data_IF_937212793552
#
_entry.id   IF_937212793552
#
_cell.length_a   1.000
_cell.length_b   1.000
_cell.length_c   1.000
_cell.angle_alpha   90.00
_cell.angle_beta   90.00
_cell.angle_gamma   90.00
#
_symmetry.space_group_name_H-M   'P 1'
#
loop_
_entity.id
_entity.type
_entity.pdbx_description
1 polymer ?
#
# COMPACT_ATOMS: atom_id res chain seq x y z
N UNK A 1 8.32 -43.04 2.91
CA UNK A 1 7.48 -42.30 1.81
C UNK A 1 7.23 -41.04 2.02
N UNK A 2 7.72 -40.22 1.10
CA UNK A 2 7.56 -38.69 1.57
C UNK A 2 6.59 -38.22 0.83
N UNK A 3 5.78 -37.70 2.11
CA UNK A 3 4.43 -36.92 1.80
C UNK A 3 4.81 -35.57 1.36
N UNK A 4 6.39 -35.25 2.01
CA UNK A 4 7.12 -33.67 2.16
C UNK A 4 7.21 -33.44 0.49
N UNK A 5 6.81 -33.84 -0.14
CA UNK A 5 7.02 -33.52 -1.72
C UNK A 5 5.80 -32.51 -2.84
N UNK A 6 4.70 -32.59 -2.52
CA UNK A 6 3.70 -32.10 -2.98
C UNK A 6 3.32 -30.79 -2.86
N UNK A 7 3.58 -30.07 -1.55
CA UNK A 7 4.01 -28.77 -0.92
C UNK A 7 4.19 -28.02 -1.72
N UNK A 8 5.30 -28.26 -2.03
CA UNK A 8 6.26 -27.38 -2.78
C UNK A 8 5.70 -26.57 -4.00
N UNK A 9 5.22 -27.40 -5.13
CA UNK A 9 4.87 -26.85 -6.25
C UNK A 9 3.29 -26.26 -6.14
N UNK A 10 2.58 -26.27 -5.00
CA UNK A 10 1.25 -25.47 -4.87
C UNK A 10 1.92 -23.90 -4.73
N UNK A 11 2.56 -23.48 -4.07
CA UNK A 11 3.10 -21.79 -4.41
C UNK A 11 4.05 -20.97 -5.19
N UNK A 12 4.40 -21.85 -6.85
CA UNK A 12 5.04 -21.54 -7.77
C UNK A 12 3.89 -20.36 -8.12
N UNK A 13 4.34 -18.80 -8.50
CA UNK A 13 3.81 -18.27 -9.11
C UNK A 13 4.08 -18.69 -11.03
N UNK A 14 2.61 -18.60 -11.45
CA UNK A 14 2.08 -18.67 -12.45
C UNK A 14 2.12 -17.67 -13.75
N UNK A 15 1.84 -17.80 -14.89
CA UNK A 15 2.06 -16.77 -15.85
C UNK A 15 0.73 -16.31 -15.82
N UNK A 16 0.76 -15.17 -15.95
CA UNK A 16 -0.14 -14.23 -15.48
C UNK A 16 -1.55 -14.27 -16.64
N UNK A 17 -0.99 -14.45 -17.67
CA UNK A 17 -1.88 -14.73 -18.83
C UNK A 17 -3.02 -16.17 -19.10
N UNK A 18 -2.58 -16.73 -18.01
CA UNK A 18 -3.45 -18.27 -17.92
C UNK A 18 -4.10 -18.46 -16.97
N UNK A 19 -4.35 -17.00 -15.65
CA UNK A 19 -5.29 -16.82 -14.70
C UNK A 19 -7.03 -16.98 -15.11
N UNK A 20 -7.88 -17.37 -14.77
CA UNK A 20 -8.49 -17.17 -14.95
C UNK A 20 -9.46 -15.88 -14.57
N UNK A 21 -10.51 -15.12 -15.16
CA UNK A 21 -10.88 -13.94 -14.46
C UNK A 21 -11.85 -13.50 -14.02
N UNK A 22 -11.67 -12.97 -12.82
CA UNK A 22 -11.91 -12.44 -11.26
C UNK A 22 -13.73 -12.14 -11.59
N UNK A 23 -14.35 -11.68 -12.57
CA UNK A 23 -15.55 -11.19 -13.01
C UNK A 23 -16.71 -12.50 -13.80
N UNK A 24 -15.77 -14.08 -13.66
CA UNK A 24 -16.40 -14.55 -14.41
C UNK A 24 -17.66 -15.63 -13.10
N UNK A 25 -18.83 -15.40 -13.38
CA UNK A 25 -19.62 -16.52 -12.64
C UNK A 25 -18.92 -17.78 -11.37
N UNK A 26 -18.19 -17.84 -12.33
CA UNK A 26 -17.68 -19.54 -11.43
C UNK A 26 -16.28 -19.41 -10.79
N UNK A 27 -15.51 -18.03 -10.95
CA UNK A 27 -14.69 -17.29 -9.88
C UNK A 27 -15.48 -16.77 -8.46
N UNK A 28 -16.53 -16.34 -9.08
CA UNK A 28 -17.58 -15.17 -7.86
C UNK A 28 -18.26 -16.43 -7.07
N UNK A 29 -18.35 -17.58 -7.69
CA UNK A 29 -18.97 -18.68 -6.73
C UNK A 29 -17.75 -19.05 -6.08
N UNK A 30 -16.96 -19.68 -6.25
CA UNK A 30 -15.30 -20.14 -5.72
C UNK A 30 -14.98 -19.69 -4.26
N UNK A 31 -15.13 -18.05 -4.72
CA UNK A 31 -14.83 -17.15 -3.42
C UNK A 31 -16.16 -16.73 -2.61
N UNK A 32 -17.41 -17.15 -3.21
CA UNK A 32 -18.45 -17.42 -2.22
C UNK A 32 -18.26 -18.48 -1.01
N UNK A 33 -17.55 -19.75 -1.84
CA UNK A 33 -17.59 -21.00 -1.04
C UNK A 33 -16.22 -20.85 -0.45
N UNK A 34 -15.20 -20.03 -0.50
CA UNK A 34 -13.81 -20.06 0.26
C UNK A 34 -14.15 -18.99 1.47
N UNK A 35 -15.15 -18.05 1.08
CA UNK A 35 -14.98 -17.06 2.00
C UNK A 35 -16.14 -17.51 3.58
N UNK A 36 -17.25 -18.40 3.03
CA UNK A 36 -17.86 -19.18 3.80
C UNK A 36 -17.78 -19.16 5.24
N UNK A 37 -18.52 -18.40 6.40
CA UNK A 37 -18.53 -18.41 7.70
C UNK A 37 -16.81 -17.92 8.13
N UNK A 38 -16.52 -16.94 7.22
CA UNK A 38 -15.65 -16.27 7.37
C UNK A 38 -16.00 -14.89 7.01
N UNK A 39 -15.20 -13.67 8.08
CA UNK A 39 -15.47 -12.55 7.36
C UNK A 39 -14.18 -11.77 6.34
N UNK A 40 -14.74 -10.92 5.10
CA UNK A 40 -13.88 -10.81 4.47
C UNK A 40 -13.03 -9.49 4.84
N UNK A 41 -11.79 -9.84 4.51
CA UNK A 41 -11.22 -8.09 4.54
C UNK A 41 -10.42 -7.96 3.26
N UNK A 42 -11.16 -6.81 3.28
CA UNK A 42 -11.05 -6.29 1.59
C UNK A 42 -9.74 -5.13 1.74
N UNK A 43 -8.75 -5.81 1.10
CA UNK A 43 -7.42 -5.03 0.70
C UNK A 43 -6.97 -4.87 -0.48
N UNK A 44 -6.79 -3.41 -0.93
CA UNK A 44 -6.61 -2.89 -2.17
C UNK A 44 -5.66 -2.21 -2.49
N UNK A 45 -4.71 -2.25 -3.43
CA UNK A 45 -3.77 -1.51 -3.76
C UNK A 45 -4.39 -0.12 -4.55
N UNK A 46 -3.47 0.85 -4.67
CA UNK A 46 -4.17 2.36 -5.01
C UNK A 46 -3.47 2.50 -6.57
N UNK A 47 -2.59 2.77 -6.88
CA UNK A 47 -1.93 3.29 -8.09
C UNK A 47 -2.15 1.83 -9.27
N UNK A 48 -3.07 2.13 -10.54
CA UNK A 48 -2.92 1.24 -11.44
C UNK A 48 -4.20 -0.58 -10.86
N UNK A 49 -4.53 -0.16 -9.56
CA UNK A 49 -5.54 -0.57 -8.85
C UNK A 49 -6.53 0.12 -8.76
N UNK A 50 -7.24 0.85 -7.96
CA UNK A 50 -8.46 1.75 -7.80
C UNK A 50 -8.17 2.96 -8.53
N UNK A 51 -6.90 3.53 -8.93
CA UNK A 51 -6.53 4.88 -9.59
C UNK A 51 -6.23 4.53 -10.87
N UNK A 52 -5.73 5.16 -11.85
CA UNK A 52 -5.71 4.53 -13.20
C UNK A 52 -4.05 5.15 -12.98
N UNK A 53 -3.34 4.33 -13.75
CA UNK A 53 -1.83 4.49 -14.20
C UNK A 53 -1.52 5.86 -15.33
N UNK A 54 -0.87 7.24 -14.12
CA UNK A 54 -1.27 8.50 -15.10
C UNK A 54 0.74 8.70 -15.02
N UNK A 55 0.60 9.74 -16.30
CA UNK A 55 1.95 10.69 -16.81
C UNK A 55 2.52 11.22 -15.49
N UNK A 56 1.24 11.95 -14.82
CA UNK A 56 1.81 12.62 -13.38
C UNK A 56 1.08 11.83 -12.43
N UNK A 57 1.53 11.09 -11.08
CA UNK A 57 1.36 10.65 -10.25
C UNK A 57 0.60 11.64 -9.25
N UNK A 58 0.42 12.63 -9.27
CA UNK A 58 -0.42 13.35 -8.73
C UNK A 58 -1.58 13.98 -9.00
N UNK A 59 -1.69 13.43 -10.54
CA UNK A 59 -3.88 12.97 -11.09
C UNK A 59 -4.25 12.03 -10.85
N UNK A 60 -3.62 10.90 -10.36
CA UNK A 60 -3.84 9.50 -9.92
C UNK A 60 -5.28 9.42 -9.07
N UNK A 61 -6.40 10.13 -9.14
CA UNK A 61 -6.95 9.95 -8.57
C UNK A 61 -8.18 8.73 -8.94
N UNK A 62 -8.91 8.25 -7.48
CA UNK A 62 -10.19 7.29 -8.09
C UNK A 62 -11.24 8.48 -8.09
N UNK A 63 -12.31 7.64 -8.77
CA UNK A 63 -13.42 8.59 -8.99
C UNK A 63 -14.50 8.69 -8.17
N UNK A 64 -15.34 9.47 -7.61
CA UNK A 64 -16.25 9.71 -6.85
C UNK A 64 -17.00 8.60 -6.16
N UNK A 65 -17.16 8.04 -7.65
CA UNK A 65 -18.13 6.72 -7.30
C UNK A 65 -17.23 5.48 -7.11
N UNK A 66 -16.19 5.06 -7.24
CA UNK A 66 -14.97 4.25 -6.78
C UNK A 66 -14.89 4.70 -4.63
N UNK A 67 -14.70 6.01 -4.51
CA UNK A 67 -14.95 6.66 -3.16
C UNK A 67 -16.00 5.97 -2.46
N UNK A 68 -17.20 6.33 -2.76
CA UNK A 68 -18.22 6.11 -2.74
C UNK A 68 -18.48 4.55 -2.10
N UNK A 69 -18.13 3.57 -3.20
CA UNK A 69 -18.23 2.38 -3.06
C UNK A 69 -17.54 1.87 -1.67
N UNK A 70 -16.15 2.15 -2.02
CA UNK A 70 -15.29 1.94 -0.74
C UNK A 70 -15.80 2.38 0.78
N UNK A 71 -16.38 3.77 1.14
CA UNK A 71 -17.34 3.84 1.80
C UNK A 71 -18.41 3.30 2.39
N UNK A 72 -19.30 2.59 1.70
CA UNK A 72 -20.23 1.45 1.30
C UNK A 72 -19.67 0.09 2.17
N UNK A 73 -18.50 -0.55 1.37
CA UNK A 73 -18.07 -1.54 1.40
C UNK A 73 -17.43 -1.70 3.19
N UNK A 74 -16.67 -0.69 3.28
CA UNK A 74 -16.43 -0.34 4.65
C UNK A 74 -16.94 -0.26 5.66
N UNK A 75 -18.72 -0.55 5.70
CA UNK A 75 -19.59 -0.47 6.36
C UNK A 75 -19.82 -2.06 7.03
N UNK A 76 -19.50 -3.37 5.98
CA UNK A 76 -19.42 -5.02 6.03
C UNK A 76 -18.53 -5.12 6.15
N UNK A 77 -17.27 -4.92 5.66
CA UNK A 77 -16.02 -5.37 5.41
C UNK A 77 -14.56 -4.07 5.82
N UNK A 78 -14.11 -5.17 6.87
CA UNK A 78 -12.74 -4.37 6.72
C UNK A 78 -11.84 -4.26 5.27
N UNK A 79 -11.98 -2.78 5.64
CA UNK A 79 -10.80 -1.92 3.98
C UNK A 79 -10.01 -1.66 4.48
N UNK A 80 -8.73 -1.98 3.67
CA UNK A 80 -7.62 -1.60 3.48
C UNK A 80 -6.78 -1.20 2.27
N UNK A 81 -6.60 0.65 2.47
CA UNK A 81 -5.43 1.05 1.05
C UNK A 81 -4.29 0.74 1.56
N UNK A 82 -3.64 -0.27 0.57
CA UNK A 82 -1.97 -0.31 0.56
C UNK A 82 -1.24 0.50 -0.75
N UNK A 83 -0.51 1.17 -0.71
CA UNK A 83 0.46 1.89 -1.69
C UNK A 83 1.71 2.10 -1.14
N UNK A 84 2.79 2.42 -2.41
CA UNK A 84 3.93 2.79 -2.12
C UNK A 84 3.73 4.12 -1.58
N UNK A 85 2.88 4.98 -1.52
CA UNK A 85 2.61 6.69 -1.32
C UNK A 85 2.34 6.83 0.16
N UNK A 86 3.05 7.67 0.44
CA UNK A 86 3.22 8.36 2.00
C UNK A 86 1.90 8.12 2.66
N UNK A 87 1.56 7.76 3.72
CA UNK A 87 0.39 8.17 4.28
C UNK A 87 -0.43 9.02 4.22
N UNK A 88 0.22 10.09 4.12
CA UNK A 88 -0.25 11.26 4.37
C UNK A 88 -1.02 11.62 3.15
N UNK A 89 -0.13 11.51 1.72
CA UNK A 89 -0.49 11.65 0.60
C UNK A 89 -1.47 10.62 0.00
N UNK A 90 -1.35 9.38 0.59
CA UNK A 90 -2.56 8.22 -0.10
C UNK A 90 -3.82 8.69 0.93
N UNK A 91 -3.89 9.40 2.34
CA UNK A 91 -5.14 9.46 3.03
C UNK A 91 -5.53 10.86 2.05
N UNK A 92 -4.83 11.93 1.59
CA UNK A 92 -5.18 12.51 0.58
C UNK A 92 -6.17 12.39 -0.82
N UNK A 93 -5.34 11.52 -1.28
CA UNK A 93 -6.08 10.97 -2.64
C UNK A 93 -7.83 10.29 -2.25
N UNK A 94 -7.52 9.13 -1.11
CA UNK A 94 -8.90 8.08 -0.89
C UNK A 94 -9.54 9.03 -0.17
N UNK A 95 -9.26 10.02 0.57
CA UNK A 95 -10.27 10.99 1.49
C UNK A 95 -10.99 10.18 2.20
N UNK A 96 -11.07 8.51 2.94
CA UNK A 96 -12.14 8.22 3.64
C UNK A 96 -11.33 7.85 5.08
N UNK A 97 -12.24 8.33 6.09
CA UNK A 97 -11.88 8.03 7.28
C UNK A 97 -11.99 6.41 7.96
N UNK A 98 -13.00 5.62 7.20
CA UNK A 98 -13.78 4.62 7.76
C UNK A 98 -12.73 3.25 7.26
N UNK A 99 -11.40 3.63 6.67
CA UNK A 99 -10.64 2.58 6.02
C UNK A 99 -9.05 2.46 6.71
N UNK A 100 -8.40 1.51 6.67
CA UNK A 100 -7.41 1.31 6.91
C UNK A 100 -6.40 1.94 5.68
N UNK A 101 -5.46 2.10 6.11
CA UNK A 101 -3.93 2.94 5.02
C UNK A 101 -3.32 2.06 5.41
N UNK A 102 -1.93 1.93 4.67
CA UNK A 102 -0.64 1.34 4.61
C UNK A 102 0.27 2.10 3.93
N UNK A 103 0.72 3.22 3.73
CA UNK A 103 1.60 3.77 3.21
C UNK A 103 2.97 3.46 3.15
N UNK A 104 3.68 3.92 2.28
CA UNK A 104 4.97 4.00 2.17
C UNK A 104 5.36 2.06 2.10
N UNK A 105 4.68 1.34 1.23
CA UNK A 105 5.21 0.44 1.42
C UNK A 105 4.63 -0.58 2.42
N UNK A 106 4.11 0.14 3.00
CA UNK A 106 3.65 -0.41 4.71
C UNK A 106 4.36 -0.21 5.50
N UNK A 107 5.22 0.90 5.58
CA UNK A 107 6.10 1.03 6.85
C UNK A 107 5.27 2.36 7.98
N UNK A 108 4.08 2.81 6.78
CA UNK A 108 3.49 3.33 8.00
C UNK A 108 1.73 3.13 8.06
N UNK A 109 1.24 2.29 8.92
CA UNK A 109 -0.02 1.53 8.74
C UNK A 109 -1.06 2.71 10.04
N UNK A 110 -2.23 2.82 9.64
CA UNK A 110 -3.22 4.13 10.26
C UNK A 110 -4.17 3.75 10.08
N UNK A 111 -5.83 3.93 10.87
CA UNK A 111 -6.76 4.12 10.84
C UNK A 111 -7.55 2.54 11.15
N UNK A 112 -8.79 2.58 11.10
CA UNK A 112 -9.69 3.74 10.44
C UNK A 112 -9.78 4.82 11.74
N UNK A 113 -9.88 5.90 10.68
CA UNK A 113 -9.46 7.18 11.51
C UNK A 113 -10.82 7.83 12.37
N UNK A 114 -11.04 7.32 13.99
CA UNK A 114 -11.46 8.28 14.80
C UNK A 114 -10.99 10.02 14.64
N UNK A 115 -11.58 10.86 14.81
CA UNK A 115 -11.25 12.04 14.96
C UNK A 115 -12.16 12.71 16.15
N UNK A 116 -11.59 13.35 17.17
CA UNK A 116 -12.64 13.98 18.05
C UNK A 116 -12.97 15.35 17.83
N UNK A 117 -14.13 15.48 18.24
CA UNK A 117 -15.36 15.95 17.59
C UNK A 117 -15.33 17.82 18.04
N UNK A 118 -13.70 18.43 17.40
CA UNK A 118 -13.59 19.61 17.61
C UNK A 118 -13.46 19.96 16.20
N UNK A 119 -14.41 20.63 15.19
CA UNK A 119 -14.38 21.21 14.73
C UNK A 119 -12.73 22.39 14.30
N UNK A 120 -11.78 22.38 14.05
CA UNK A 120 -10.62 23.84 14.18
C UNK A 120 -11.82 24.89 14.34
N UNK A 121 -12.20 25.85 14.77
CA UNK A 121 -12.64 26.47 14.99
C UNK A 121 -11.08 27.55 14.54
N UNK A 122 -11.61 28.64 13.18
CA UNK A 122 -10.43 30.10 13.12
C UNK A 122 -9.51 29.91 13.78
N UNK A 123 -8.32 29.78 13.56
CA UNK A 123 -7.07 30.00 14.72
C UNK A 123 -6.27 30.25 14.49
N UNK A 124 -5.54 30.82 13.16
CA UNK A 124 -4.08 31.46 13.49
C UNK A 124 -3.15 30.96 13.01
N UNK A 125 -3.03 31.20 11.59
CA UNK A 125 -1.70 30.70 11.12
C UNK A 125 -0.52 30.88 11.69
N UNK A 126 -0.28 30.00 12.57
CA UNK A 126 1.24 29.49 12.84
C UNK A 126 1.49 28.12 12.49
N UNK A 127 2.79 28.34 10.86
CA UNK A 127 3.47 27.48 10.77
C UNK A 127 4.45 27.35 12.31
N UNK A 128 3.95 25.52 12.66
CA UNK A 128 4.67 24.74 13.72
C UNK A 128 4.98 23.74 12.60
N UNK A 129 6.81 23.60 12.82
CA UNK A 129 7.15 22.70 12.10
C UNK A 129 7.17 21.49 11.85
N UNK A 130 6.62 20.88 10.84
CA UNK A 130 6.58 19.42 10.13
C UNK A 130 6.83 18.46 10.94
N UNK A 131 6.48 17.98 12.47
CA UNK A 131 6.68 17.26 13.29
C UNK A 131 5.81 16.43 13.82
N UNK A 132 4.45 17.08 13.82
CA UNK A 132 3.02 16.32 14.45
C UNK A 132 2.64 15.58 13.06
N UNK A 133 3.56 14.15 13.09
CA UNK A 133 3.06 12.74 11.98
C UNK A 133 1.96 12.14 12.96
N UNK A 134 0.65 12.85 13.58
CA UNK A 134 -0.51 12.59 13.79
C UNK A 134 -1.42 13.15 13.38
N UNK A 135 -1.30 14.22 12.28
CA UNK A 135 -2.76 14.59 11.79
C UNK A 135 -2.49 14.01 9.95
N UNK A 136 -3.84 13.26 10.32
CA UNK A 136 -3.77 12.76 8.56
C UNK A 136 -5.09 14.11 7.98
N UNK A 137 -4.50 14.69 6.74
CA UNK A 137 -6.00 15.88 6.47
C UNK A 137 -5.58 17.05 7.18
N UNK A 138 -4.73 17.55 8.37
CA UNK A 138 -4.76 18.71 8.88
C UNK A 138 -5.63 17.96 10.25
N UNK A 139 -6.11 17.50 10.45
CA UNK A 139 -7.20 17.01 11.88
C UNK A 139 -6.34 15.97 12.94
N UNK A 140 -6.24 16.24 13.84
CA UNK A 140 -5.42 15.78 15.27
C UNK A 140 -6.47 13.70 15.18
N UNK A 141 -5.43 13.15 15.01
CA UNK A 141 -6.40 11.84 14.97
C UNK A 141 -6.40 11.21 16.49
N UNK A 142 -7.56 11.11 17.20
CA UNK A 142 -7.72 10.42 18.50
C UNK A 142 -6.74 8.97 17.81
N UNK A 143 -5.57 8.78 18.70
CA UNK A 143 -4.83 7.95 18.92
C UNK A 143 -5.08 6.48 19.75
N UNK A 144 -6.75 7.10 20.47
CA UNK A 144 -7.11 6.00 21.39
C UNK A 144 -8.87 5.01 21.11
N UNK A 145 -8.52 5.45 19.52
CA UNK A 145 -9.91 4.95 18.74
C UNK A 145 -8.86 4.19 17.31
N UNK A 146 -8.13 5.22 16.80
CA UNK A 146 -7.59 4.33 16.20
C UNK A 146 -6.44 3.96 15.66
N UNK A 147 -5.32 2.70 14.44
CA UNK A 147 -4.38 2.51 14.64
C UNK A 147 -3.57 3.16 14.45
N UNK A 148 -2.22 3.02 14.93
CA UNK A 148 -1.01 3.79 14.56
C UNK A 148 0.12 2.92 14.41
N UNK A 149 1.01 2.76 13.70
CA UNK A 149 2.09 1.63 13.75
C UNK A 149 2.67 2.15 12.45
N UNK A 150 4.19 2.02 13.29
CA UNK A 150 5.14 2.57 11.89
C UNK A 150 6.28 1.16 12.03
N UNK A 151 6.75 0.90 11.44
CA UNK A 151 7.53 -0.39 11.06
C UNK A 151 9.18 0.18 11.20
N UNK A 152 9.45 1.31 10.29
CA UNK A 152 10.48 2.73 10.31
C UNK A 152 11.04 3.66 10.69
N UNK A 153 10.37 3.66 12.43
CA UNK A 153 10.30 4.63 13.44
C UNK A 153 11.80 4.95 13.52
N UNK A 154 12.26 4.26 13.80
CA UNK A 154 13.81 4.23 14.23
C UNK A 154 14.61 4.92 12.87
N UNK A 155 14.52 5.13 11.77
CA UNK A 155 15.15 5.21 10.40
C UNK A 155 14.55 6.81 10.40
N UNK A 156 13.83 6.96 10.77
CA UNK A 156 13.57 8.62 10.38
C UNK A 156 14.55 9.67 11.00
N UNK A 157 15.89 9.74 11.82
CA UNK A 157 16.42 10.63 11.94
C UNK A 157 17.55 10.77 11.11
N UNK A 158 17.82 9.21 10.46
CA UNK A 158 18.69 8.79 9.48
C UNK A 158 18.06 9.42 8.20
N UNK A 159 16.45 9.77 7.67
CA UNK A 159 16.17 9.88 6.50
C UNK A 159 16.21 11.46 6.40
N UNK A 160 16.03 12.00 7.57
CA UNK A 160 16.17 13.73 7.92
C UNK A 160 17.49 13.77 7.67
N UNK A 161 18.71 13.39 8.41
CA UNK A 161 20.12 13.64 7.77
C UNK A 161 20.17 13.77 6.79
N UNK A 162 19.97 12.36 5.93
CA UNK A 162 19.90 12.06 4.29
C UNK A 162 19.49 13.55 3.55
N UNK A 163 18.18 13.51 3.82
CA UNK A 163 17.51 14.73 3.19
C UNK A 163 18.42 16.20 3.08
N UNK A 164 19.14 16.66 4.43
CA UNK A 164 19.69 18.01 4.62
C UNK A 164 20.81 17.58 3.83
N UNK A 165 21.55 16.26 3.87
CA UNK A 165 23.10 16.21 3.30
C UNK A 165 22.70 16.33 1.83
N UNK A 166 21.53 16.08 1.11
CA UNK A 166 21.14 15.65 0.13
C UNK A 166 20.87 17.31 -0.82
N UNK A 167 19.86 17.83 -0.27
CA UNK A 167 20.09 19.53 -0.07
C UNK A 167 20.74 20.32 0.15
N UNK A 168 21.92 20.03 1.02
CA UNK A 168 23.07 21.10 1.27
C UNK A 168 24.03 20.69 0.83
N UNK A 169 24.55 19.69 -0.35
CA UNK A 169 25.55 18.98 -0.51
C UNK A 169 25.84 19.26 -2.29
N UNK A 170 26.62 20.29 -2.50
CA UNK A 170 27.38 20.54 -4.00
C UNK A 170 28.19 19.03 -3.90
N UNK A 171 27.51 17.93 -4.45
CA UNK A 171 27.64 16.33 -4.94
C UNK A 171 29.16 16.69 -4.99
N UNK A 172 30.11 16.12 -4.56
CA UNK A 172 31.70 16.32 -5.19
C UNK A 172 32.03 15.26 -6.66
N UNK A 173 32.28 16.57 -7.41
CA UNK A 173 32.75 15.94 -9.00
C UNK A 173 31.33 16.07 -10.00
N UNK A 174 30.20 16.62 -9.19
CA UNK A 174 29.11 16.83 -9.99
C UNK A 174 28.62 18.19 -10.05
N UNK A 175 29.82 19.31 -9.76
CA UNK A 175 29.25 21.01 -9.97
C UNK A 175 28.52 21.41 -11.00
N UNK A 176 27.99 20.62 -11.82
CA UNK A 176 27.71 20.77 -13.57
C UNK A 176 26.33 20.11 -13.76
N UNK A 177 26.30 19.45 -12.93
CA UNK A 177 24.88 18.55 -12.75
C UNK A 177 23.31 19.87 -12.42
N UNK A 178 22.23 20.20 -13.23
CA UNK A 178 21.73 20.97 -12.63
C UNK A 178 21.03 20.59 -11.13
N UNK A 179 20.75 21.44 -10.50
CA UNK A 179 19.72 20.80 -9.19
C UNK A 179 18.94 19.62 -9.37
N UNK A 180 19.22 18.31 -8.85
CA UNK A 180 18.88 17.92 -8.71
C UNK A 180 17.65 17.34 -7.72
N UNK A 181 16.41 16.94 -8.82
CA UNK A 181 14.86 17.33 -7.90
C UNK A 181 14.78 15.85 -7.10
N UNK A 182 15.05 16.47 -5.26
CA UNK A 182 14.86 15.55 -4.13
C UNK A 182 13.38 15.47 -3.77
N UNK A 183 12.71 14.51 -3.82
CA UNK A 183 11.46 14.49 -3.39
C UNK A 183 11.64 13.73 -1.73
N UNK A 184 11.17 14.03 -0.86
CA UNK A 184 10.78 13.54 0.51
C UNK A 184 9.55 12.84 0.53
N UNK A 185 9.27 11.49 0.72
CA UNK A 185 8.03 11.01 0.71
C UNK A 185 8.01 10.11 2.06
N UNK A 186 8.60 10.82 3.36
CA UNK A 186 9.17 10.17 4.64
C UNK A 186 9.67 9.09 4.61
N UNK A 187 9.69 7.86 4.36
CA UNK A 187 10.32 6.86 4.46
C UNK A 187 10.58 6.30 2.66
N UNK A 188 10.68 7.04 2.23
CA UNK A 188 11.54 6.95 0.81
C UNK A 188 12.23 8.66 0.29
N UNK A 189 13.48 8.81 0.09
CA UNK A 189 14.13 10.13 -0.61
C UNK A 189 14.20 9.60 -1.56
N UNK A 190 13.50 10.36 -3.09
CA UNK A 190 13.44 10.19 -4.11
C UNK A 190 14.31 10.96 -4.65
N UNK A 191 15.89 10.90 -5.58
CA UNK A 191 16.82 11.66 -6.03
C UNK A 191 16.65 11.46 -7.39
N UNK A 192 15.92 12.04 -8.41
CA UNK A 192 15.46 12.14 -9.97
C UNK A 192 16.86 12.23 -10.62
N UNK A 193 17.20 11.84 -11.30
CA UNK A 193 18.20 12.28 -12.26
C UNK A 193 18.12 12.37 -13.72
N UNK A 194 16.86 12.39 -14.28
CA UNK A 194 16.07 12.18 -15.64
C UNK A 194 16.59 13.54 -16.08
N UNK A 195 16.13 14.78 -15.28
CA UNK A 195 16.31 16.29 -15.80
C UNK A 195 18.00 16.38 -16.38
N UNK A 196 18.63 16.19 -15.19
CA UNK A 196 20.01 15.82 -15.71
C UNK A 196 20.50 14.83 -17.09
N UNK A 197 19.92 14.33 -17.23
CA UNK A 197 20.09 13.12 -18.51
C UNK A 197 19.58 13.50 -19.26
N UNK A 198 18.10 14.74 -19.89
CA UNK A 198 18.01 16.01 -20.73
C UNK A 198 18.62 16.80 -20.99
N UNK A 199 19.44 17.50 -19.83
CA UNK A 199 20.27 18.54 -20.15
C UNK A 199 22.06 18.29 -20.67
N UNK A 200 22.10 16.80 -21.11
CA UNK A 200 23.42 16.96 -21.57
C UNK A 200 23.60 17.07 -22.65
N UNK A 201 24.38 17.46 -23.59
CA UNK A 201 25.00 17.70 -24.97
C UNK A 201 25.27 16.59 -25.31
N UNK A 202 24.69 16.22 -26.88
CA UNK A 202 24.62 14.96 -27.63
C UNK A 202 25.89 13.91 -27.10
N UNK A 203 26.96 14.75 -27.12
CA UNK A 203 28.38 13.60 -27.00
C UNK A 203 29.28 13.71 -26.05
N UNK A 204 27.82 14.34 -24.87
CA UNK A 204 28.88 13.34 -23.27
C UNK A 204 28.59 12.29 -23.00
N UNK A 205 29.29 11.47 -22.40
CA UNK A 205 28.81 10.32 -21.40
C UNK A 205 27.92 10.23 -20.83
N UNK A 206 26.89 9.86 -19.89
CA UNK A 206 26.11 10.09 -19.13
C UNK A 206 27.29 9.86 -17.55
N UNK A 207 27.20 10.15 -16.63
CA UNK A 207 27.94 10.52 -15.26
C UNK A 207 26.73 9.75 -14.33
N UNK A 208 25.47 9.14 -14.61
CA UNK A 208 25.17 8.42 -13.85
C UNK A 208 25.65 7.37 -12.65
N UNK A 209 26.83 6.69 -12.99
CA UNK A 209 27.24 5.79 -12.21
C UNK A 209 28.22 6.51 -11.11
N UNK A 210 28.58 7.86 -11.42
CA UNK A 210 29.48 8.76 -10.49
C UNK A 210 28.50 9.43 -9.78
N UNK A 211 27.23 10.02 -10.07
CA UNK A 211 25.95 10.35 -9.55
C UNK A 211 25.70 9.50 -8.29
N UNK A 212 25.29 8.23 -8.59
CA UNK A 212 25.00 7.30 -7.56
C UNK A 212 25.87 6.69 -6.58
N UNK A 213 27.21 6.56 -7.17
CA UNK A 213 28.18 6.29 -5.94
C UNK A 213 28.80 7.48 -5.49
N UNK A 214 28.62 8.80 -5.51
CA UNK A 214 28.42 10.33 -5.01
C UNK A 214 26.97 10.02 -3.76
N UNK A 215 26.11 10.42 -4.11
CA UNK A 215 25.16 9.52 -3.06
C UNK A 215 25.29 8.60 -1.94
N UNK A 216 25.93 7.54 -2.68
CA UNK A 216 26.12 6.13 -1.68
C UNK A 216 27.39 6.79 -0.71
N UNK A 217 28.35 7.51 -1.23
CA UNK A 217 29.26 7.77 -0.02
C UNK A 217 28.96 8.94 0.56
N UNK A 218 28.25 9.80 0.41
CA UNK A 218 27.56 11.22 0.82
C UNK A 218 26.64 10.54 2.11
N UNK A 219 25.93 9.72 1.76
CA UNK A 219 24.14 9.34 2.73
C UNK A 219 25.02 8.01 2.97
N UNK A 220 25.04 6.95 2.56
CA UNK A 220 24.77 5.57 2.79
C UNK A 220 26.56 4.90 3.91
N UNK A 221 27.35 5.73 3.64
CA UNK A 221 28.49 5.75 4.27
C UNK A 221 28.40 6.03 6.23
N UNK A 222 27.82 7.27 6.16
CA UNK A 222 27.54 7.59 7.45
C UNK A 222 26.16 7.28 7.87
N UNK A 223 25.32 6.48 7.08
CA UNK A 223 24.01 6.28 7.62
C UNK A 223 23.41 4.45 7.22
N UNK A 224 23.80 3.77 8.01
CA UNK A 224 24.43 2.37 7.91
C UNK A 224 22.61 1.72 7.76
N UNK A 225 21.56 2.41 8.48
CA UNK A 225 20.26 2.00 8.63
C UNK A 225 19.48 2.14 7.36
N UNK A 226 19.96 3.05 6.64
CA UNK A 226 19.60 3.07 4.58
C UNK A 226 20.00 2.08 3.67
N UNK A 227 19.40 2.74 2.88
CA UNK A 227 20.20 1.36 1.51
C UNK A 227 19.40 2.34 0.54
N UNK A 228 20.68 2.28 -0.75
CA UNK A 228 19.57 3.20 -1.99
C UNK A 228 19.26 1.69 -2.41
N UNK A 229 17.75 2.27 -3.58
CA UNK A 229 17.35 1.44 -4.52
C UNK A 229 16.93 1.91 -5.97
N UNK A 230 17.15 1.22 -6.82
CA UNK A 230 16.80 1.75 -8.13
C UNK A 230 15.89 1.70 -9.12
N UNK A 231 15.39 3.07 -9.25
CA UNK A 231 13.78 3.41 -9.99
C UNK A 231 14.21 3.77 -11.39
N UNK A 232 13.19 3.49 -12.26
CA UNK A 232 13.26 4.18 -13.47
C UNK A 232 13.96 5.52 -13.64
N UNK A 233 15.11 5.83 -13.51
CA UNK A 233 16.26 7.31 -13.63
C UNK A 233 15.91 7.81 -12.30
N UNK A 234 15.80 7.42 -11.41
CA UNK A 234 15.79 7.73 -9.86
C UNK A 234 16.70 6.80 -9.03
N UNK A 235 17.34 7.52 -8.03
CA UNK A 235 17.95 6.82 -6.97
C UNK A 235 16.63 7.64 -5.70
N UNK A 236 16.25 5.76 -5.01
CA UNK A 236 15.69 6.35 -3.70
C UNK A 236 16.59 5.32 -2.87
N UNK A 237 16.90 6.06 -1.66
CA UNK A 237 16.94 6.13 -0.55
C UNK A 237 15.87 5.41 0.72
N UNK A 238 16.07 4.37 0.91
CA UNK A 238 14.78 3.88 1.92
C UNK A 238 15.57 3.06 2.93
N UNK A 239 14.38 3.47 4.28
CA UNK A 239 14.63 2.29 5.63
C UNK A 239 15.59 0.76 4.91
N UNK A 240 16.67 0.28 5.69
CA UNK A 240 17.20 -0.90 5.26
C UNK A 240 16.62 -1.74 6.63
N UNK A 241 14.89 -2.22 6.50
CA UNK A 241 14.15 -2.86 7.30
C UNK A 241 13.71 -4.16 6.20
N UNK A 242 13.98 -5.35 6.67
CA UNK A 242 13.41 -6.50 5.91
C UNK A 242 11.63 -6.36 6.51
N UNK A 243 10.92 -4.98 5.12
CA UNK A 243 9.25 -5.07 5.39
C UNK A 243 8.76 -4.84 3.54
N UNK A 244 7.66 -5.14 3.72
CA UNK A 244 7.28 -5.43 2.31
C UNK A 244 5.48 -5.38 2.54
N UNK A 245 5.35 -5.17 1.36
CA UNK A 245 3.39 -5.43 1.43
C UNK A 245 3.00 -6.27 1.91
N UNK A 246 3.50 -7.38 1.85
CA UNK A 246 2.99 -8.78 2.71
C UNK A 246 3.23 -8.71 3.90
N UNK A 247 4.46 -8.25 4.84
CA UNK A 247 4.23 -8.08 6.15
C UNK A 247 3.20 -6.97 6.71
N UNK A 248 2.96 -5.90 5.50
CA UNK A 248 2.16 -5.35 5.95
C UNK A 248 0.41 -5.42 6.27
N UNK A 249 0.09 -6.64 4.92
CA UNK A 249 -1.37 -7.67 5.16
C UNK A 249 -1.23 -8.53 6.67
N UNK A 250 0.13 -9.10 6.72
CA UNK A 250 0.25 -10.03 8.12
C UNK A 250 -0.03 -9.03 9.20
N UNK A 251 0.19 -7.87 9.41
CA UNK A 251 0.52 -7.09 10.44
C UNK A 251 -1.26 -6.63 11.00
N UNK A 252 -1.99 -6.09 9.44
CA UNK A 252 -3.91 -5.84 9.44
C UNK A 252 -4.57 -7.16 9.88
N UNK A 253 -4.37 -8.07 9.12
CA UNK A 253 -5.12 -9.21 9.53
C UNK A 253 -4.75 -9.69 11.26
N UNK A 254 -3.76 -9.90 11.46
CA UNK A 254 -3.28 -9.72 13.43
C UNK A 254 -4.20 -9.14 13.78
N UNK A 255 -3.92 -7.42 13.40
CA UNK A 255 -4.58 -6.60 14.39
C UNK A 255 -6.53 -6.64 14.46
N UNK A 256 -7.09 -6.89 13.48
CA UNK A 256 -8.22 -7.08 12.66
C UNK A 256 -8.81 -8.36 13.87
N UNK A 257 -8.08 -9.09 13.46
CA UNK A 257 -8.37 -10.65 14.20
C UNK A 257 -8.24 -10.23 15.37
N UNK A 258 -7.24 -9.97 16.39
CA UNK A 258 -7.12 -9.29 17.84
C UNK A 258 -7.99 -8.23 18.00
N UNK A 259 -8.44 -6.90 17.30
CA UNK A 259 -9.31 -6.03 18.12
C UNK A 259 -10.56 -5.99 17.22
N UNK A 260 -10.84 -6.60 16.30
CA UNK A 260 -11.78 -6.07 15.17
C UNK A 260 -13.12 -6.56 15.84
N UNK A 261 -13.09 -7.32 17.27
CA UNK A 261 -14.23 -8.12 18.09
C UNK A 261 -14.58 -7.05 18.76
N UNK A 262 -13.89 -5.35 18.82
CA UNK A 262 -13.84 -4.71 19.92
C UNK A 262 -14.58 -3.62 19.23
N UNK A 263 -14.23 -3.37 17.69
CA UNK A 263 -14.49 -2.12 17.21
C UNK A 263 -16.39 -2.07 16.59
N UNK A 264 -16.60 -3.65 17.05
CA UNK A 264 -18.34 -4.08 16.70
C UNK A 264 -18.93 -3.74 18.10
N UNK A 265 -18.23 -3.43 18.96
CA UNK A 265 -18.56 -2.89 20.60
C UNK A 265 -19.28 -1.74 20.53
N UNK A 266 -18.69 -0.61 19.80
CA UNK A 266 -19.41 1.15 19.49
C UNK A 266 -20.92 0.71 19.18
N UNK A 267 -21.27 -0.37 18.76
CA UNK A 267 -22.99 -0.26 18.69
C UNK A 267 -23.51 -1.03 19.31
N UNK A 268 -22.98 -2.02 20.31
CA UNK A 268 -23.36 -3.38 21.10
C UNK A 268 -23.41 -3.22 22.22
N UNK A 269 -23.99 -2.49 23.00
CA UNK A 269 -23.48 -2.69 24.72
C UNK A 269 -24.22 -3.74 24.98
N UNK A 270 -24.12 -4.61 24.07
CA UNK A 270 -24.97 -5.78 25.01
C UNK A 270 -23.64 -7.18 24.47
N UNK A 271 -22.83 -7.38 24.21
CA UNK A 271 -22.55 -8.53 24.37
C UNK A 271 -21.10 -9.11 25.69
N UNK A 272 -22.24 -9.42 26.16
CA UNK A 272 -21.02 -10.39 27.09
C UNK A 272 -20.91 -11.56 26.01
N UNK A 273 -19.80 -12.21 25.69
CA UNK A 273 -19.23 -13.82 25.54
C UNK A 273 -17.42 -13.98 25.31
N UNK A 274 -17.05 -14.43 25.86
CA UNK A 274 -15.73 -15.54 25.11
C UNK A 274 -16.28 -16.54 24.16
N UNK A 275 -15.67 -16.07 23.29
CA UNK A 275 -16.32 -16.15 21.52
C UNK A 275 -14.70 -16.50 20.76
N UNK A 276 -14.69 -17.88 20.43
CA UNK A 276 -14.03 -17.92 19.44
C UNK A 276 -13.62 -16.90 18.38
N UNK A 277 -12.22 -16.69 18.16
CA UNK A 277 -11.84 -15.97 17.64
C UNK A 277 -12.15 -15.68 15.92
N UNK A 278 -12.70 -14.24 15.60
CA UNK A 278 -13.03 -14.08 13.96
C UNK A 278 -11.99 -14.72 13.34
N UNK A 279 -12.92 -15.50 12.31
CA UNK A 279 -11.80 -16.07 11.36
C UNK A 279 -12.04 -15.25 10.22
N UNK A 280 -10.94 -14.57 9.79
CA UNK A 280 -10.71 -13.77 8.80
C UNK A 280 -10.73 -14.09 7.38
N UNK A 281 -11.09 -13.99 6.28
CA UNK A 281 -10.57 -14.26 4.77
C UNK A 281 -10.12 -12.99 4.06
N UNK A 282 -8.81 -13.54 4.09
CA UNK A 282 -7.90 -12.27 3.11
C UNK A 282 -8.12 -11.79 1.65
N UNK A 283 -9.11 -10.74 1.06
CA UNK A 283 -9.34 -10.50 -0.53
C UNK A 283 -8.23 -9.25 -0.96
N UNK A 284 -7.13 -9.68 -1.62
CA UNK A 284 -5.97 -8.50 -2.22
C UNK A 284 -6.43 -8.19 -3.64
N UNK A 285 -6.39 -6.92 -3.86
CA UNK A 285 -6.22 -6.64 -5.38
C UNK A 285 -4.73 -6.00 -5.15
N UNK A 286 -4.10 -5.93 -6.58
CA UNK A 286 -2.79 -4.77 -6.82
C UNK A 286 -2.66 -5.28 -8.34
N UNK A 287 -2.06 -4.60 -8.71
CA UNK A 287 -1.44 -4.61 -10.38
C UNK A 287 0.34 -4.40 -10.42
N UNK A 288 1.08 -4.60 -8.83
CA UNK A 288 2.36 -4.07 -9.36
C UNK A 288 3.27 -5.29 -8.75
N UNK A 289 4.32 -5.39 -9.08
CA UNK A 289 5.42 -5.86 -8.43
C UNK A 289 5.60 -6.53 -7.28
N UNK A 290 5.56 -4.47 -6.14
CA UNK A 290 5.31 -5.42 -4.68
C UNK A 290 4.10 -5.60 -4.43
N UNK A 291 3.21 -5.83 -5.02
CA UNK A 291 1.63 -6.43 -4.80
C UNK A 291 2.34 -8.24 -4.83
N UNK A 292 3.13 -8.94 -5.56
CA UNK A 292 3.69 -10.19 -5.10
C UNK A 292 3.61 -10.44 -4.18
N UNK A 293 4.35 -9.46 -3.08
CA UNK A 293 4.61 -9.71 -1.82
C UNK A 293 3.52 -10.52 -1.09
N UNK A 294 2.34 -9.36 -1.44
CA UNK A 294 1.15 -10.07 -0.12
C UNK A 294 0.53 -11.25 -0.88
N UNK A 295 0.29 -11.48 -2.33
CA UNK A 295 0.31 -12.01 -3.08
C UNK A 295 0.75 -13.72 -2.36
N UNK A 296 2.08 -13.82 -2.33
CA UNK A 296 3.03 -14.62 -2.01
C UNK A 296 2.69 -15.31 -0.70
N UNK A 297 2.28 -13.68 0.50
CA UNK A 297 1.82 -14.38 1.43
C UNK A 297 0.60 -14.78 1.91
N UNK A 298 -0.39 -14.39 1.05
CA UNK A 298 -1.96 -15.23 0.69
C UNK A 298 -1.96 -16.35 0.78
N UNK A 299 -1.11 -16.40 -0.64
CA UNK A 299 -1.13 -18.10 -1.10
C UNK A 299 -0.53 -18.89 -0.21
N UNK A 300 0.67 -18.76 0.40
CA UNK A 300 1.55 -19.86 1.06
C UNK A 300 0.38 -19.77 2.08
N UNK A 301 0.06 -18.84 3.02
CA UNK A 301 -0.93 -19.39 4.14
C UNK A 301 -2.54 -19.90 3.84
N UNK A 302 -2.56 -20.05 2.48
CA UNK A 302 -3.97 -20.84 1.75
C UNK A 302 -5.56 -20.11 2.57
N UNK A 303 -5.09 -18.95 3.24
CA UNK A 303 -6.50 -18.95 4.05
C UNK A 303 -7.53 -17.90 3.06
N UNK A 304 -6.92 -16.89 1.90
CA UNK A 304 -7.40 -15.82 1.07
C UNK A 304 -7.33 -16.11 -0.29
N UNK A 305 -7.86 -14.91 -1.09
CA UNK A 305 -7.77 -15.03 -2.33
C UNK A 305 -7.00 -13.90 -2.71
N UNK A 306 -6.07 -14.00 -3.68
CA UNK A 306 -5.18 -12.67 -4.43
C UNK A 306 -6.05 -12.42 -5.43
N UNK A 307 -6.06 -10.98 -6.50
CA UNK A 307 -6.62 -10.98 -7.78
C UNK A 307 -5.51 -10.00 -8.18
N UNK A 308 -4.37 -9.96 -9.05
CA UNK A 308 -3.56 -9.58 -10.13
C UNK A 308 -4.77 -8.85 -10.98
N UNK A 309 -4.32 -7.02 -11.03
CA UNK A 309 -4.49 -6.03 -11.88
C UNK A 309 -3.38 -6.27 -13.20
N UNK A 310 -4.01 -6.93 -14.52
CA UNK A 310 -2.75 -6.14 -15.23
C UNK A 310 -3.93 -5.91 -16.84
N UNK A 311 -3.14 -5.25 -17.78
CA UNK A 311 -3.62 -4.49 -19.18
C UNK A 311 -3.18 -6.07 -19.91
N UNK A 312 -4.22 -6.77 -20.46
CA UNK A 312 -4.19 -8.20 -21.16
C UNK A 312 -3.36 -7.66 -22.55
N UNK A 313 -3.18 -6.41 -22.87
CA UNK A 313 -2.44 -6.32 -24.18
C UNK A 313 -0.69 -6.13 -24.00
N UNK A 314 -0.54 -5.96 -23.04
CA UNK A 314 0.91 -6.31 -22.39
C UNK A 314 1.41 -7.40 -22.78
N UNK A 315 2.52 -7.50 -23.19
CA UNK A 315 3.32 -9.13 -23.29
C UNK A 315 3.40 -9.67 -21.86
N UNK A 316 2.56 -10.62 -21.75
CA UNK A 316 2.61 -11.44 -20.14
C UNK A 316 3.72 -12.47 -20.06
N UNK A 317 4.10 -13.06 -21.17
CA UNK A 317 5.11 -14.56 -21.48
C UNK A 317 6.01 -14.29 -20.10
N UNK A 318 6.71 -13.24 -19.82
CA UNK A 318 7.27 -13.13 -18.79
C UNK A 318 7.14 -12.63 -17.25
N UNK A 319 5.76 -12.39 -17.24
CA UNK A 319 4.89 -11.92 -16.13
C UNK A 319 4.72 -12.94 -15.17
N UNK A 320 5.45 -13.35 -13.75
CA UNK A 320 4.49 -14.17 -13.09
C UNK A 320 4.06 -13.67 -11.98
N UNK A 321 2.68 -14.73 -11.45
CA UNK A 321 2.38 -13.87 -10.68
C UNK A 321 1.91 -14.54 -9.32
N UNK A 322 1.91 -15.07 -7.95
CA UNK A 322 1.10 -15.67 -6.99
C UNK A 322 -0.24 -15.34 -7.25
N UNK A 323 -1.00 -14.82 -7.51
CA UNK A 323 -2.42 -14.26 -7.58
C UNK A 323 -3.44 -15.31 -8.13
N UNK A 324 -4.62 -15.55 -7.85
CA UNK A 324 -5.13 -16.63 -8.04
C UNK A 324 -5.82 -16.24 -9.48
N UNK A 325 -6.30 -14.82 -9.25
CA UNK A 325 -7.26 -14.39 -10.71
C UNK A 325 -6.70 -13.26 -11.11
N UNK A 326 -7.17 -12.77 -12.13
CA UNK A 326 -6.64 -11.37 -13.06
C UNK A 326 -7.92 -10.84 -12.90
N UNK A 327 -7.95 -9.69 -13.11
CA UNK A 327 -8.28 -8.50 -13.58
C UNK A 327 -7.33 -7.48 -14.55
N UNK A 328 -8.28 -6.78 -15.45
CA UNK A 328 -7.79 -5.80 -16.14
C UNK A 328 -7.16 -4.36 -16.11
N UNK A 329 -8.43 -3.94 -15.30
CA UNK A 329 -8.00 -2.31 -15.07
C UNK A 329 -8.93 -1.72 -14.03
N UNK A 330 -8.59 -0.52 -13.47
CA UNK A 330 -9.14 0.21 -12.29
C UNK A 330 -11.00 0.09 -12.43
N UNK A 331 -11.31 -0.46 -13.86
CA UNK A 331 -12.98 -0.05 -14.10
C UNK A 331 -13.21 -1.74 -13.73
N UNK A 332 -12.34 -2.41 -13.97
CA UNK A 332 -12.77 -4.09 -13.31
C UNK A 332 -12.47 -4.53 -11.89
N UNK A 333 -11.83 -3.54 -11.54
CA UNK A 333 -11.56 -3.68 -9.81
C UNK A 333 -13.06 -2.99 -9.31
N UNK A 334 -13.15 -1.81 -10.08
CA UNK A 334 -14.19 -1.43 -9.59
C UNK A 334 -15.87 -1.94 -9.86
N UNK A 335 -16.05 -2.89 -10.92
CA UNK A 335 -17.00 -3.83 -11.07
C UNK A 335 -17.51 -4.81 -9.98
N UNK A 336 -15.74 -5.63 -9.63
CA UNK A 336 -15.55 -6.60 -8.92
C UNK A 336 -15.81 -5.89 -7.03
N UNK A 337 -15.76 -4.83 -7.02
CA UNK A 337 -15.97 -4.16 -5.90
C UNK A 337 -17.74 -4.11 -5.56
N UNK A 338 -18.11 -3.21 -6.98
CA UNK A 338 -19.91 -3.33 -6.79
C UNK A 338 -20.25 -4.72 -7.05
N UNK A 339 -19.51 -5.63 -7.17
CA UNK A 339 -20.21 -7.18 -7.15
C UNK A 339 -20.15 -7.59 -5.36
N UNK A 340 -19.20 -7.37 -5.12
CA UNK A 340 -18.77 -7.86 -3.00
C UNK A 340 -19.93 -6.79 -2.77
N UNK A 341 -20.52 -5.70 -2.61
CA UNK A 341 -21.41 -4.95 -2.65
C UNK A 341 -22.73 -4.87 -2.46
N UNK A 342 -23.46 -5.34 -3.71
CA UNK A 342 -24.94 -5.86 -3.93
C UNK A 342 -25.35 -7.53 -3.94
N UNK A 343 -23.96 -8.31 -3.60
CA UNK A 343 -24.25 -9.84 -3.58
C UNK A 343 -24.55 -9.93 -2.43
N UNK A 344 -25.86 -9.94 -1.68
CA UNK A 344 -26.70 -10.25 -0.63
C UNK A 344 -25.35 -11.48 0.32
N UNK A 345 -24.73 -12.53 -0.42
CA UNK A 345 -24.54 -13.22 0.23
C UNK A 345 -23.04 -12.95 0.75
N UNK A 346 -22.23 -11.99 0.12
CA UNK A 346 -21.11 -11.45 1.04
C UNK A 346 -21.48 -10.04 2.17
N UNK A 347 -22.56 -9.49 1.36
CA UNK A 347 -23.16 -8.56 2.78
C UNK A 347 -23.63 -9.20 3.92
N UNK A 348 -24.27 -10.14 4.04
CA UNK A 348 -25.07 -10.79 5.35
C UNK A 348 -24.31 -11.47 5.84
N UNK A 349 -22.96 -12.16 5.17
CA UNK A 349 -22.26 -12.77 5.66
C UNK A 349 -20.79 -12.15 6.52
N UNK A 350 -21.36 -11.10 6.32
CA UNK A 350 -20.09 -9.58 6.96
C UNK A 350 -20.96 -8.43 7.79
N UNK A 351 -22.26 -8.90 8.34
CA UNK A 351 -22.75 -7.46 8.63
C UNK A 351 -22.61 -7.91 10.28
N UNK A 352 -22.23 -6.51 10.59
CA UNK A 352 -21.65 -6.56 12.14
C UNK A 352 -23.01 -6.23 12.54
N UNK A 353 -23.79 -7.46 13.41
CA UNK A 353 -24.94 -7.44 14.00
C UNK A 353 -24.44 -6.56 15.17
#
# INVERSE_FOLDING_TARGET
>A
MDEDTQDGRENEARDVGTLAHALEEKQMQLLKERCRGKQIYLMVDYDGTLAPIVQDPSAAHISEETRDLLRALARFFPVAVVSGRSLIKLYQFVQLDSVYYAGSHGFEIAGPFAFSGAQASDAGSEQQNGTDRTACGGRAIDKSRALYYCAAEDCLPALQKAAALLKDSVLPGLHMVPELLIEDNVFSLSVHYRQYLGSLPANEPSRVPELLQAIDSLVLSELPKLRRAEGKMVAEIRPRIDWDKGYAVEFLLNHVATHGAQVSAMSARDAKTNSDPVQCFPLYIGDDVTDEDAFSYIRRTKTGLSIVVHDPHVDTTRISTHADFTLHDPKQVHAFLERLLYDDSFVRANAWD
#
